data_IF_568658821684
#
_entry.id   IF_568658821684
#
_cell.length_a   1.000
_cell.length_b   1.000
_cell.length_c   1.000
_cell.angle_alpha   90.00
_cell.angle_beta   90.00
_cell.angle_gamma   90.00
#
_symmetry.space_group_name_H-M   'P 1'
#
loop_
_entity.id
_entity.type
_entity.pdbx_description
1 polymer ?
#
# COMPACT_ATOMS: atom_id res chain seq x y z
N UNK A 1 36.67 -20.26 -24.32
CA UNK A 1 34.87 -19.99 -24.29
C UNK A 1 34.63 -21.14 -23.19
N UNK A 2 34.76 -22.12 -22.78
CA UNK A 2 33.94 -22.90 -21.63
C UNK A 2 33.93 -22.13 -19.96
N UNK A 3 34.81 -21.26 -20.11
CA UNK A 3 35.32 -20.53 -18.69
C UNK A 3 34.01 -19.43 -18.76
N UNK A 4 33.68 -18.77 -19.93
CA UNK A 4 32.80 -17.76 -20.75
C UNK A 4 31.61 -18.23 -19.95
N UNK A 5 30.97 -19.27 -20.56
CA UNK A 5 29.98 -19.84 -20.58
C UNK A 5 29.78 -20.43 -18.89
N UNK A 6 30.45 -20.89 -18.09
CA UNK A 6 30.24 -21.23 -16.55
C UNK A 6 29.99 -20.08 -16.11
N UNK A 7 30.75 -18.83 -16.02
CA UNK A 7 30.33 -17.75 -15.23
C UNK A 7 29.23 -17.12 -16.00
N UNK A 8 28.77 -17.31 -16.93
CA UNK A 8 27.26 -16.69 -17.75
C UNK A 8 26.43 -17.63 -16.92
N UNK A 9 26.27 -19.01 -16.66
CA UNK A 9 25.58 -19.94 -16.12
C UNK A 9 24.96 -19.55 -14.79
N UNK A 10 26.03 -19.56 -13.97
CA UNK A 10 26.44 -18.73 -12.35
C UNK A 10 25.71 -17.53 -12.04
N UNK A 11 26.08 -16.26 -13.06
CA UNK A 11 25.38 -15.24 -13.11
C UNK A 11 23.75 -15.81 -13.58
N UNK A 12 23.36 -16.32 -14.46
CA UNK A 12 22.31 -16.64 -14.71
C UNK A 12 20.98 -17.17 -12.99
N UNK A 13 22.16 -18.07 -12.96
CA UNK A 13 21.76 -19.00 -11.57
C UNK A 13 21.53 -18.21 -10.65
N UNK A 14 22.19 -16.91 -10.35
CA UNK A 14 22.23 -16.06 -9.49
C UNK A 14 21.06 -14.93 -9.18
N UNK A 15 20.62 -14.55 -10.57
CA UNK A 15 19.60 -13.62 -10.64
C UNK A 15 18.56 -14.35 -10.90
N UNK A 16 18.10 -15.84 -11.19
CA UNK A 16 16.95 -16.49 -10.93
C UNK A 16 17.40 -17.54 -9.25
N UNK A 17 17.75 -16.18 -8.49
CA UNK A 17 17.79 -16.94 -7.10
C UNK A 17 16.22 -17.62 -7.11
N UNK A 18 15.98 -18.18 -5.66
CA UNK A 18 14.63 -19.00 -5.68
C UNK A 18 13.69 -17.89 -5.67
N UNK A 19 12.82 -16.98 -6.28
CA UNK A 19 11.72 -16.86 -6.01
C UNK A 19 10.95 -17.81 -4.72
N UNK A 20 11.57 -17.74 -3.51
CA UNK A 20 10.69 -18.36 -2.77
C UNK A 20 9.30 -19.03 -2.68
N UNK A 21 9.17 -19.83 -3.52
CA UNK A 21 7.99 -20.53 -3.69
C UNK A 21 7.31 -20.02 -2.19
N UNK A 22 6.35 -19.47 -2.45
CA UNK A 22 5.56 -18.65 -1.03
C UNK A 22 4.53 -20.01 -1.20
N UNK A 23 4.69 -21.38 -0.15
CA UNK A 23 3.61 -22.83 -0.11
C UNK A 23 2.85 -22.03 0.62
N UNK A 24 1.87 -21.91 -0.20
CA UNK A 24 0.43 -21.45 -0.28
C UNK A 24 -0.08 -22.67 0.66
N UNK A 25 -0.46 -22.30 1.75
CA UNK A 25 -1.50 -23.89 2.14
C UNK A 25 -3.17 -23.95 1.79
N UNK A 26 -3.48 -24.75 2.23
CA UNK A 26 -4.99 -24.99 1.57
C UNK A 26 -5.44 -25.80 2.93
N UNK A 27 -6.33 -25.16 3.17
CA UNK A 27 -6.90 -25.97 4.88
C UNK A 27 -8.00 -27.23 3.93
N UNK A 28 -8.41 -27.62 4.83
CA UNK A 28 -9.87 -29.00 4.39
C UNK A 28 -10.88 -28.35 5.55
N UNK A 29 -12.15 -28.56 4.94
CA UNK A 29 -12.97 -28.18 6.01
C UNK A 29 -13.82 -26.82 5.93
N UNK A 30 -15.05 -26.67 6.46
CA UNK A 30 -15.68 -25.84 6.80
C UNK A 30 -15.03 -24.40 7.75
N UNK A 31 -14.99 -23.49 7.28
CA UNK A 31 -13.96 -22.71 8.23
C UNK A 31 -15.12 -21.97 8.62
N UNK A 32 -15.03 -21.64 10.14
CA UNK A 32 -16.35 -20.70 10.81
C UNK A 32 -15.26 -20.21 12.03
N UNK A 33 -15.58 -19.01 11.96
CA UNK A 33 -14.89 -18.11 13.76
C UNK A 33 -15.76 -17.08 13.92
N UNK A 34 -16.29 -17.01 15.18
CA UNK A 34 -17.21 -15.83 15.70
C UNK A 34 -16.18 -14.46 15.84
N UNK A 35 -16.33 -13.46 14.38
CA UNK A 35 -15.92 -12.42 14.57
C UNK A 35 -16.55 -11.10 15.50
N UNK A 36 -16.27 -10.62 16.54
CA UNK A 36 -16.73 -9.55 17.09
C UNK A 36 -16.97 -8.31 16.80
N UNK A 37 -18.38 -9.04 16.15
CA UNK A 37 -19.97 -7.35 15.32
C UNK A 37 -19.25 -6.03 16.06
N UNK A 38 -18.88 -5.13 15.14
CA UNK A 38 -18.49 -3.88 15.74
C UNK A 38 -17.05 -3.36 15.96
N UNK A 39 -16.12 -4.27 15.57
CA UNK A 39 -14.53 -3.86 15.80
C UNK A 39 -14.63 -2.60 14.23
N UNK A 40 -13.79 -1.45 15.03
CA UNK A 40 -13.39 -0.15 13.89
C UNK A 40 -12.86 0.31 14.27
N UNK A 41 -11.54 0.55 12.82
CA UNK A 41 -10.97 1.28 13.31
C UNK A 41 -10.85 3.08 13.04
N UNK A 42 -10.43 3.79 13.44
CA UNK A 42 -11.35 5.27 13.05
C UNK A 42 -10.23 6.28 12.29
N UNK A 43 -9.88 6.37 10.93
CA UNK A 43 -9.36 6.83 10.62
C UNK A 43 -9.92 8.46 10.48
N UNK A 44 -8.97 9.50 11.67
CA UNK A 44 -9.70 10.68 12.02
C UNK A 44 -8.80 11.50 11.16
N UNK A 45 -9.07 12.97 10.61
CA UNK A 45 -8.48 14.14 9.88
C UNK A 45 -7.81 14.70 10.73
N UNK A 46 -6.57 14.70 10.02
CA UNK A 46 -5.02 15.25 10.69
C UNK A 46 -4.44 15.90 9.93
N UNK A 47 -4.44 16.93 9.82
CA UNK A 47 -3.50 17.46 8.95
C UNK A 47 -2.07 18.09 8.87
N UNK A 48 -1.46 17.65 8.20
CA UNK A 48 -0.13 17.54 7.81
C UNK A 48 1.04 17.64 9.32
N UNK A 49 0.58 16.65 10.42
CA UNK A 49 1.34 16.70 11.32
C UNK A 49 1.84 15.00 11.38
N UNK A 50 1.06 13.98 10.71
CA UNK A 50 2.01 12.71 10.70
C UNK A 50 3.06 12.45 9.25
N UNK A 51 4.00 12.07 9.77
CA UNK A 51 5.16 11.92 9.03
C UNK A 51 5.59 10.11 9.04
N UNK A 52 6.05 9.83 7.99
CA UNK A 52 6.40 8.44 7.65
C UNK A 52 8.22 8.11 8.07
N UNK A 53 9.11 8.10 8.88
CA UNK A 53 10.22 8.50 9.05
C UNK A 53 10.91 7.39 10.30
N UNK A 54 9.52 6.84 10.48
CA UNK A 54 10.39 5.98 12.29
C UNK A 54 10.46 6.44 13.31
N UNK A 55 10.02 7.96 13.64
CA UNK A 55 9.16 8.42 14.36
C UNK A 55 8.16 8.86 15.06
N UNK A 56 7.62 8.10 16.35
CA UNK A 56 6.51 7.54 16.88
C UNK A 56 5.98 8.96 17.12
N UNK A 57 6.63 10.27 17.81
CA UNK A 57 6.28 11.41 18.13
C UNK A 57 4.63 11.78 18.40
N UNK A 58 4.73 12.47 16.96
CA UNK A 58 3.33 13.00 16.28
C UNK A 58 2.25 11.77 16.24
N UNK A 59 2.41 10.25 16.24
CA UNK A 59 1.21 9.67 17.07
C UNK A 59 0.81 9.62 18.17
N UNK A 60 1.58 10.65 18.96
CA UNK A 60 0.92 10.18 20.64
C UNK A 60 -0.55 10.16 20.93
N UNK A 61 -1.21 11.32 19.99
CA UNK A 61 -2.41 11.64 20.37
C UNK A 61 -3.49 11.73 19.53
N UNK A 62 -3.00 10.40 18.88
CA UNK A 62 -3.92 9.71 18.22
C UNK A 62 -4.37 8.33 18.39
N UNK A 63 -6.10 7.90 18.23
CA UNK A 63 -6.52 7.15 18.78
C UNK A 63 -6.29 5.89 18.78
N UNK A 64 -6.06 4.59 19.28
CA UNK A 64 -5.72 3.51 19.64
C UNK A 64 -6.40 2.67 19.46
N UNK A 65 -6.11 1.80 18.31
CA UNK A 65 -7.18 -0.03 18.29
C UNK A 65 -6.15 -1.10 19.07
N UNK A 66 -6.50 -1.58 19.95
CA UNK A 66 -5.79 -2.93 20.07
C UNK A 66 -6.11 -4.14 19.89
N UNK A 67 -5.02 -4.71 19.07
CA UNK A 67 -5.99 -6.34 18.33
C UNK A 67 -5.41 -7.49 19.23
N UNK A 68 -5.83 -8.74 19.86
CA UNK A 68 -5.44 -9.59 19.81
C UNK A 68 -4.09 -10.03 18.60
N UNK A 69 -3.66 -10.70 18.74
CA UNK A 69 -2.52 -11.52 17.34
C UNK A 69 -2.99 -13.13 17.29
N UNK A 70 -4.04 -13.65 16.67
CA UNK A 70 -4.00 -15.45 16.46
C UNK A 70 -3.06 -15.89 15.31
N UNK A 71 -2.76 -16.66 15.50
CA UNK A 71 -2.55 -17.48 14.06
C UNK A 71 -3.42 -17.40 13.50
N UNK A 72 -3.06 -17.14 11.89
CA UNK A 72 -4.03 -17.06 11.30
C UNK A 72 -5.44 -18.03 10.27
N UNK A 73 -4.08 -19.66 10.73
CA UNK A 73 -4.50 -20.88 10.05
C UNK A 73 -5.67 -21.89 11.34
N UNK A 74 -5.00 -21.03 12.70
CA UNK A 74 -5.57 -21.68 13.97
C UNK A 74 -5.77 -20.80 14.96
N UNK A 75 -6.65 -19.80 14.80
CA UNK A 75 -7.24 -18.38 16.05
C UNK A 75 -7.25 -19.07 17.09
N UNK A 76 -6.70 -20.36 17.86
CA UNK A 76 -7.40 -20.50 19.26
C UNK A 76 -6.72 -19.89 20.53
N UNK A 77 -7.52 -19.12 21.25
CA UNK A 77 -6.76 -18.32 22.32
C UNK A 77 -5.64 -19.21 22.71
N UNK A 78 -5.18 -19.82 22.82
CA UNK A 78 -4.07 -20.41 23.41
C UNK A 78 -2.87 -20.27 23.09
N UNK A 79 -2.74 -19.60 21.27
CA UNK A 79 -1.71 -19.93 20.68
C UNK A 79 -2.05 -18.32 20.62
N UNK A 80 -1.99 -17.50 21.47
CA UNK A 80 -2.01 -15.84 21.29
C UNK A 80 -0.70 -15.60 20.91
N UNK A 81 -0.11 -14.84 20.24
CA UNK A 81 1.13 -13.96 20.25
C UNK A 81 1.79 -13.83 22.07
N UNK A 82 2.77 -14.17 22.26
CA UNK A 82 3.15 -13.82 23.66
C UNK A 82 3.56 -12.60 24.04
N UNK A 83 4.15 -12.06 22.85
CA UNK A 83 4.97 -10.80 23.02
C UNK A 83 4.00 -9.42 23.30
N UNK A 84 2.48 -10.30 22.91
CA UNK A 84 1.08 -8.89 23.32
C UNK A 84 0.60 -8.94 22.39
N UNK A 85 -0.39 -7.33 22.12
CA UNK A 85 -1.17 -7.15 21.22
C UNK A 85 -0.60 -6.42 19.87
N UNK A 86 -1.38 -6.16 18.79
CA UNK A 86 -1.10 -5.50 18.05
C UNK A 86 -1.79 -3.69 18.12
N UNK A 87 -1.25 -3.01 18.24
CA UNK A 87 -1.67 -1.65 18.07
C UNK A 87 -2.13 -1.02 17.21
N UNK A 88 -2.89 -0.70 16.36
CA UNK A 88 -3.51 -0.15 15.00
C UNK A 88 -3.66 1.27 14.98
N UNK A 89 -2.99 2.26 14.41
CA UNK A 89 -3.34 3.58 14.35
C UNK A 89 -3.82 3.68 13.04
N UNK A 90 -5.06 4.60 12.84
CA UNK A 90 -4.99 5.03 11.24
C UNK A 90 -5.52 6.69 11.42
N UNK A 91 -4.89 7.83 10.51
CA UNK A 91 -5.64 8.81 10.36
C UNK A 91 -5.21 9.16 8.56
N UNK A 92 -5.87 10.59 8.48
CA UNK A 92 -5.96 10.84 6.96
C UNK A 92 -5.80 12.24 7.03
N UNK A 93 -5.11 13.28 6.45
CA UNK A 93 -5.00 14.25 6.08
C UNK A 93 -5.73 15.06 4.75
N UNK A 94 -6.35 14.21 4.38
CA UNK A 94 -7.50 14.59 3.08
C UNK A 94 -7.06 14.51 1.51
N UNK A 95 -6.05 13.72 1.94
CA UNK A 95 -5.23 13.37 0.47
C UNK A 95 -4.50 11.94 0.85
N UNK A 96 -3.86 11.78 1.61
CA UNK A 96 -3.26 10.60 2.05
C UNK A 96 -3.61 10.11 2.91
N UNK A 97 -3.94 8.78 3.50
CA UNK A 97 -4.36 7.92 4.12
C UNK A 97 -2.69 7.03 4.98
N UNK A 98 -2.85 7.60 6.26
CA UNK A 98 -1.85 6.66 7.30
C UNK A 98 -1.94 5.95 8.32
N UNK A 99 -1.17 4.98 8.43
CA UNK A 99 -1.13 3.63 9.19
C UNK A 99 0.05 3.68 10.31
N UNK A 100 -0.43 3.40 11.44
CA UNK A 100 0.92 3.06 12.23
C UNK A 100 0.44 1.82 13.31
N UNK A 101 1.33 0.57 12.84
CA UNK A 101 1.24 -0.84 13.61
C UNK A 101 2.26 -0.87 14.84
N UNK A 102 1.91 -1.42 15.88
CA UNK A 102 3.00 -1.07 17.02
C UNK A 102 3.05 -2.39 17.75
N UNK A 103 3.82 -3.50 17.32
CA UNK A 103 3.52 -4.62 17.96
C UNK A 103 5.22 -4.76 18.64
N UNK A 104 4.75 -5.19 20.18
CA UNK A 104 5.64 -5.97 21.14
C UNK A 104 6.25 -6.80 20.88
N UNK A 105 8.05 -7.15 21.04
CA UNK A 105 8.69 -7.91 20.59
C UNK A 105 10.01 -7.50 20.66
N UNK A 106 10.72 -8.89 21.04
CA UNK A 106 12.41 -8.88 21.22
C UNK A 106 12.64 -8.12 19.90
N UNK A 107 14.28 -7.48 19.86
CA UNK A 107 14.42 -7.10 17.99
C UNK A 107 15.03 -8.69 18.09
N UNK A 108 15.00 -8.90 16.95
CA UNK A 108 14.95 -9.83 15.98
C UNK A 108 15.12 -9.67 14.05
N UNK A 109 16.49 -9.09 13.98
CA UNK A 109 17.33 -8.78 12.92
C UNK A 109 18.53 -9.92 12.25
N UNK A 110 17.86 -10.35 11.34
CA UNK A 110 19.39 -10.92 10.75
C UNK A 110 19.60 -10.31 9.10
N UNK A 111 20.23 -9.45 9.37
CA UNK A 111 20.30 -8.86 7.73
C UNK A 111 20.50 -10.31 6.26
N UNK A 112 19.50 -9.95 5.78
CA UNK A 112 19.61 -10.67 4.51
C UNK A 112 18.56 -11.66 4.38
N UNK A 113 18.30 -12.18 5.76
CA UNK A 113 17.17 -13.02 5.93
C UNK A 113 15.86 -12.37 6.66
N UNK A 114 14.94 -12.42 5.48
CA UNK A 114 13.85 -11.69 5.85
C UNK A 114 12.59 -12.80 6.40
N UNK A 115 13.06 -14.20 6.74
CA UNK A 115 12.11 -14.99 7.82
C UNK A 115 12.76 -15.08 9.00
N UNK A 116 14.10 -14.06 8.92
CA UNK A 116 14.49 -14.23 10.44
C UNK A 116 14.54 -12.74 11.02
N UNK A 117 13.39 -11.70 10.10
CA UNK A 117 12.87 -10.60 10.45
C UNK A 117 11.55 -10.37 10.77
N UNK A 118 11.13 -9.57 11.48
CA UNK A 118 9.59 -9.03 11.32
C UNK A 118 9.14 -8.59 10.47
N UNK A 119 7.70 -8.71 9.80
CA UNK A 119 7.16 -8.40 8.58
C UNK A 119 5.98 -8.42 8.72
N UNK A 120 4.87 -7.16 8.21
CA UNK A 120 3.80 -6.75 8.51
C UNK A 120 3.32 -6.55 6.99
N UNK A 121 1.80 -6.72 6.94
CA UNK A 121 0.77 -6.78 6.01
C UNK A 121 -0.73 -6.13 6.51
N UNK A 122 -1.11 -5.07 5.32
CA UNK A 122 -2.33 -4.56 5.55
C UNK A 122 -2.98 -5.02 4.21
N UNK A 123 -4.01 -5.70 4.71
CA UNK A 123 -4.96 -6.33 3.30
C UNK A 123 -6.32 -5.30 3.48
N UNK A 124 -6.36 -5.21 2.30
CA UNK A 124 -8.21 -4.20 1.74
C UNK A 124 -8.88 -5.19 1.19
N UNK A 125 -10.23 -5.01 1.34
CA UNK A 125 -11.25 -5.41 0.19
C UNK A 125 -11.15 -4.69 -0.71
N UNK A 126 -11.58 -4.73 -1.86
CA UNK A 126 -11.58 -3.82 -3.10
C UNK A 126 -13.34 -4.60 -3.68
N UNK A 127 -12.68 -6.20 -4.33
CA UNK A 127 -14.52 -6.87 -4.74
C UNK A 127 -15.11 -7.49 -3.45
N UNK A 128 -16.49 -7.11 -4.21
CA UNK A 128 -17.44 -6.78 -3.36
C UNK A 128 -17.73 -8.45 -3.18
N UNK A 129 -17.29 -9.53 -3.19
CA UNK A 129 -17.47 -11.06 -3.28
C UNK A 129 -16.00 -11.57 -2.54
N UNK A 130 -15.14 -10.55 -2.25
CA UNK A 130 -13.86 -10.92 -1.56
C UNK A 130 -13.35 -11.20 0.04
N UNK A 131 -13.57 -12.67 0.35
CA UNK A 131 -13.65 -12.58 1.64
C UNK A 131 -12.18 -12.50 2.36
N UNK A 132 -12.40 -12.36 3.63
CA UNK A 132 -11.10 -12.42 4.24
C UNK A 132 -9.92 -13.63 4.17
N UNK A 133 -10.91 -14.75 5.10
CA UNK A 133 -9.75 -15.98 5.13
C UNK A 133 -9.30 -16.74 3.97
N UNK A 134 -9.62 -16.80 3.08
CA UNK A 134 -8.57 -16.74 1.33
C UNK A 134 -8.63 -15.68 0.79
N UNK A 135 -7.95 -14.39 1.61
CA UNK A 135 -7.17 -13.70 0.35
C UNK A 135 -7.59 -12.91 -0.56
N UNK A 136 -9.42 -13.11 -0.69
CA UNK A 136 -10.23 -12.49 -1.96
C UNK A 136 -11.25 -13.78 -2.15
N UNK A 137 -10.71 -15.25 -1.89
CA UNK A 137 -11.97 -16.58 -1.63
C UNK A 137 -12.23 -17.02 -3.29
N UNK A 138 -11.19 -16.49 -4.05
CA UNK A 138 -11.49 -17.06 -5.85
C UNK A 138 -11.09 -18.58 -5.80
N UNK A 139 -12.05 -19.54 -5.97
CA UNK A 139 -11.89 -21.14 -6.00
C UNK A 139 -10.91 -21.56 -7.48
N UNK A 140 -10.27 -20.96 -7.81
CA UNK A 140 -9.44 -21.10 -8.80
C UNK A 140 -8.14 -21.22 -8.38
N UNK A 141 -7.32 -22.35 -8.90
CA UNK A 141 -6.17 -23.06 -8.44
C UNK A 141 -4.83 -21.96 -8.93
N UNK A 142 -3.91 -22.35 -8.54
CA UNK A 142 -2.41 -21.73 -9.23
C UNK A 142 -2.60 -21.89 -10.70
N UNK A 143 -1.76 -20.80 -11.01
CA UNK A 143 -1.71 -20.48 -12.49
C UNK A 143 -3.29 -20.46 -13.09
N UNK A 144 -4.56 -20.73 -12.74
CA UNK A 144 -5.60 -20.48 -13.46
C UNK A 144 -6.69 -19.39 -13.34
N UNK A 145 -5.78 -18.96 -12.11
CA UNK A 145 -6.78 -17.09 -12.03
C UNK A 145 -6.75 -15.96 -13.34
N UNK A 146 -7.94 -15.78 -13.46
CA UNK A 146 -7.87 -14.71 -14.50
C UNK A 146 -8.53 -13.84 -14.05
N UNK A 147 -8.72 -12.43 -14.97
CA UNK A 147 -9.77 -11.35 -14.32
C UNK A 147 -11.23 -11.54 -14.64
N UNK A 148 -11.02 -12.34 -15.93
CA UNK A 148 -12.65 -12.65 -16.12
C UNK A 148 -13.32 -14.37 -15.40
N UNK A 149 -12.66 -14.86 -14.45
CA UNK A 149 -12.93 -16.06 -13.58
C UNK A 149 -13.03 -15.45 -11.67
N UNK A 150 -11.92 -14.39 -11.63
CA UNK A 150 -12.31 -14.32 -10.27
C UNK A 150 -12.27 -12.72 -10.15
N UNK A 151 -12.78 -11.90 -10.97
CA UNK A 151 -13.55 -10.31 -10.69
C UNK A 151 -14.29 -10.72 -9.77
N UNK A 152 -14.29 -9.36 -8.75
CA UNK A 152 -14.94 -9.31 -7.46
C UNK A 152 -14.66 -9.95 -6.26
N UNK A 153 -13.05 -10.77 -6.49
CA UNK A 153 -12.75 -11.54 -5.09
C UNK A 153 -11.08 -10.42 -5.03
N UNK A 154 -11.02 -9.51 -5.90
CA UNK A 154 -9.98 -8.28 -5.36
C UNK A 154 -9.90 -8.07 -3.72
N UNK A 155 -8.25 -8.56 -3.30
CA UNK A 155 -7.76 -7.81 -2.19
C UNK A 155 -6.57 -7.03 -2.81
N UNK A 156 -6.44 -5.79 -2.03
CA UNK A 156 -5.00 -5.21 -2.49
C UNK A 156 -4.78 -5.35 -0.99
N UNK A 157 -3.18 -5.75 -0.74
CA UNK A 157 -2.44 -6.21 0.15
C UNK A 157 -0.85 -4.93 0.04
N UNK A 158 -0.76 -4.46 0.59
CA UNK A 158 0.52 -4.07 0.97
C UNK A 158 1.32 -5.15 2.09
N UNK A 159 2.74 -5.55 1.72
CA UNK A 159 3.51 -6.32 2.35
C UNK A 159 5.04 -5.66 2.71
N UNK A 160 5.43 -5.10 3.52
CA UNK A 160 6.52 -4.62 4.43
C UNK A 160 7.20 -5.68 4.90
N UNK A 161 8.63 -6.22 5.04
CA UNK A 161 9.59 -6.96 4.98
C UNK A 161 10.72 -6.33 5.44
N UNK A 162 11.13 -6.83 6.42
CA UNK A 162 12.29 -5.80 7.05
C UNK A 162 13.45 -6.39 6.52
N UNK A 163 13.87 -7.91 6.69
CA UNK A 163 14.78 -8.29 5.63
C UNK A 163 16.70 -8.21 6.06
N UNK A 164 16.85 -7.03 5.10
CA UNK A 164 17.81 -5.83 4.97
C UNK A 164 17.71 -4.46 5.13
N UNK A 165 16.10 -4.23 5.73
CA UNK A 165 15.91 -2.97 5.30
C UNK A 165 16.72 -1.96 6.91
N UNK A 166 16.64 -0.73 6.54
CA UNK A 166 17.44 0.45 7.35
C UNK A 166 16.50 1.32 8.13
N UNK A 167 16.53 0.72 9.43
CA UNK A 167 15.53 1.61 10.50
C UNK A 167 15.35 3.09 10.04
N UNK A 168 14.14 3.30 10.11
CA UNK A 168 14.09 5.03 10.02
C UNK A 168 13.78 5.18 8.12
N UNK A 169 14.71 4.55 7.64
CA UNK A 169 14.30 4.93 6.26
C UNK A 169 13.20 4.82 5.44
N UNK A 170 12.88 5.34 4.30
CA UNK A 170 11.65 5.17 3.56
C UNK A 170 11.92 4.87 2.49
N UNK A 171 10.80 3.76 2.13
CA UNK A 171 10.74 2.26 1.28
C UNK A 171 9.57 2.89 0.43
N UNK A 172 9.51 2.40 -0.90
CA UNK A 172 7.98 2.28 -1.88
C UNK A 172 7.84 3.89 -2.44
N UNK A 173 6.75 3.94 -2.93
CA UNK A 173 6.05 5.25 -3.18
C UNK A 173 7.17 6.34 -4.08
N UNK A 174 8.02 5.78 -4.37
CA UNK A 174 9.82 6.50 -5.10
C UNK A 174 9.51 6.83 -6.49
N UNK A 175 9.34 7.99 -7.25
CA UNK A 175 9.35 8.15 -8.68
C UNK A 175 9.94 6.99 -9.70
N UNK A 176 10.91 6.69 -9.24
CA UNK A 176 11.88 5.79 -10.07
C UNK A 176 11.70 4.25 -10.42
N UNK A 177 10.72 3.84 -9.14
CA UNK A 177 10.32 2.36 -9.11
C UNK A 177 8.94 2.40 -9.92
N UNK A 178 8.00 3.33 -9.57
CA UNK A 178 6.93 3.75 -9.77
C UNK A 178 7.02 3.77 -11.73
N UNK A 179 8.14 4.33 -12.36
CA UNK A 179 7.98 4.44 -13.27
C UNK A 179 8.69 3.01 -14.57
N UNK A 180 8.93 1.91 -14.10
CA UNK A 180 8.94 0.99 -14.19
C UNK A 180 7.58 0.22 -14.33
N UNK A 181 6.26 1.06 -13.75
CA UNK A 181 4.74 0.28 -14.23
C UNK A 181 4.39 -0.43 -13.10
N UNK A 182 4.77 -1.01 -12.04
CA UNK A 182 4.84 -2.48 -11.36
C UNK A 182 4.87 -1.77 -9.51
N UNK A 183 3.95 -2.25 -8.56
CA UNK A 183 3.98 -2.47 -7.33
C UNK A 183 5.04 -2.86 -6.86
N UNK A 184 5.95 -2.85 -7.31
CA UNK A 184 7.31 -3.36 -6.81
C UNK A 184 8.35 -2.30 -6.01
N UNK A 185 9.16 -2.24 -5.21
CA UNK A 185 10.21 -1.28 -4.28
C UNK A 185 11.67 -2.25 -4.90
N UNK A 186 12.65 -1.58 -5.54
CA UNK A 186 13.74 -1.68 -5.93
C UNK A 186 14.72 -2.46 -4.20
N UNK A 187 14.63 -1.76 -3.70
CA UNK A 187 14.34 -2.40 -2.03
C UNK A 187 14.47 -3.83 -1.62
N UNK A 188 13.57 -3.74 -2.42
CA UNK A 188 12.19 -5.23 -1.88
C UNK A 188 11.94 -5.29 -0.82
N UNK A 189 11.59 -4.61 -0.17
CA UNK A 189 11.36 -4.19 1.35
C UNK A 189 9.68 -3.80 1.38
N UNK A 190 9.12 -3.24 0.86
CA UNK A 190 7.92 -2.40 0.45
C UNK A 190 6.98 -2.68 -0.99
N UNK A 191 6.00 -3.85 -1.13
CA UNK A 191 5.61 -4.04 -2.12
C UNK A 191 3.98 -4.26 -1.82
N UNK A 192 3.36 -3.31 -3.41
CA UNK A 192 2.22 -2.98 -3.58
C UNK A 192 1.74 -4.38 -4.47
N UNK A 193 0.64 -5.09 -3.64
CA UNK A 193 0.11 -6.32 -4.58
C UNK A 193 -1.52 -6.68 -4.14
N UNK A 194 -1.73 -6.63 -5.23
CA UNK A 194 -3.26 -7.54 -5.38
C UNK A 194 -3.04 -9.07 -5.59
N UNK A 195 -4.85 -9.45 -5.04
CA UNK A 195 -4.32 -10.96 -5.14
C UNK A 195 -6.39 -10.90 -5.04
N UNK A 196 -6.49 -12.29 -5.74
CA UNK A 196 -8.08 -12.59 -5.87
C UNK A 196 -8.11 -13.81 -4.89
N UNK A 197 -6.78 -14.98 -4.52
CA UNK A 197 -6.30 -15.86 -3.43
C UNK A 197 -5.12 -16.15 -3.04
N UNK A 198 -4.72 -16.78 -2.23
CA UNK A 198 -3.88 -17.20 -2.09
C UNK A 198 -2.47 -17.69 -2.97
N UNK A 199 -2.63 -18.29 -3.86
CA UNK A 199 -2.09 -18.91 -4.95
C UNK A 199 -2.27 -17.65 -6.28
N UNK A 200 -3.04 -16.75 -5.97
CA UNK A 200 -2.98 -15.89 -7.32
C UNK A 200 -2.98 -14.71 -6.96
N UNK A 201 -1.76 -13.80 -6.63
CA UNK A 201 -1.34 -12.86 -6.52
C UNK A 201 -0.15 -12.20 -6.76
N UNK A 202 0.03 -11.12 -7.51
CA UNK A 202 0.89 -10.38 -7.77
C UNK A 202 0.93 -8.70 -7.72
N UNK A 203 2.15 -8.86 -7.99
CA UNK A 203 2.56 -7.06 -8.05
C UNK A 203 1.99 -6.15 -8.60
N UNK A 204 0.90 -5.12 -8.14
CA UNK A 204 0.19 -4.08 -9.16
C UNK A 204 0.88 -4.13 -10.30
N UNK A 205 0.13 -3.68 -11.24
CA UNK A 205 0.33 -3.77 -12.69
C UNK A 205 1.15 -4.89 -13.15
N UNK A 206 0.83 -5.95 -12.28
CA UNK A 206 1.39 -7.10 -13.69
C UNK A 206 -0.03 -8.14 -13.20
N UNK A 207 -0.75 -8.44 -13.99
CA UNK A 207 -1.34 -9.07 -14.27
C UNK A 207 -1.40 -10.70 -14.93
N UNK A 208 -1.96 -11.90 -14.62
CA UNK A 208 -2.11 -13.01 -16.02
C UNK A 208 -2.70 -12.19 -17.18
N UNK A 209 -3.67 -11.46 -17.49
CA UNK A 209 -3.98 -10.85 -18.53
C UNK A 209 -3.57 -9.80 -19.20
N UNK A 210 -2.20 -9.38 -18.45
CA UNK A 210 -1.21 -7.97 -18.90
C UNK A 210 -0.73 -7.10 -18.31
N UNK A 211 0.06 -6.08 -18.91
CA UNK A 211 0.88 -5.57 -17.70
C UNK A 211 0.19 -3.93 -17.74
N UNK A 212 -0.22 -3.32 -16.64
CA UNK A 212 -0.59 -2.22 -17.00
C UNK A 212 0.22 -1.08 -15.88
N UNK A 213 0.88 0.17 -16.60
CA UNK A 213 1.83 1.17 -16.04
C UNK A 213 0.96 1.86 -15.23
N UNK A 214 -0.63 1.76 -15.22
CA UNK A 214 -1.03 3.03 -14.28
C UNK A 214 -0.80 2.66 -12.75
N UNK A 215 -0.79 1.39 -12.07
CA UNK A 215 -1.19 0.56 -11.18
C UNK A 215 0.51 0.75 -10.49
N UNK A 216 0.92 1.49 -9.81
CA UNK A 216 1.79 1.78 -8.85
C UNK A 216 2.08 0.96 -7.59
N UNK A 217 3.33 1.01 -7.19
CA UNK A 217 3.55 1.10 -5.37
C UNK A 217 3.09 2.66 -4.94
N UNK A 218 2.00 2.78 -4.36
CA UNK A 218 1.28 4.04 -4.09
C UNK A 218 1.84 4.23 -2.69
N UNK A 219 2.27 3.08 -2.05
CA UNK A 219 2.34 2.86 -0.62
C UNK A 219 3.95 3.77 -0.52
N UNK A 220 4.11 4.44 0.84
CA UNK A 220 5.39 4.51 2.00
C UNK A 220 5.36 4.02 2.63
N UNK A 221 6.81 3.98 3.52
CA UNK A 221 6.92 3.25 5.10
C UNK A 221 8.05 3.17 5.17
N UNK A 222 7.77 3.00 6.87
CA UNK A 222 8.92 3.37 7.50
C UNK A 222 9.21 2.15 8.31
N UNK A 223 10.42 1.94 9.10
CA UNK A 223 9.96 0.97 10.49
C UNK A 223 11.06 1.26 11.62
N UNK A 224 10.77 1.15 13.05
CA UNK A 224 11.73 1.22 14.02
C UNK A 224 11.57 0.77 15.04
N UNK A 225 12.59 0.31 16.05
CA UNK A 225 12.38 -0.41 17.23
C UNK A 225 12.41 0.31 18.44
N UNK A 226 11.67 0.83 19.60
CA UNK A 226 12.36 1.40 20.28
C UNK A 226 13.72 0.87 21.15
N UNK A 227 14.47 0.12 21.41
CA UNK A 227 15.49 -0.40 21.24
C UNK A 227 16.88 0.19 20.72
N UNK A 228 16.49 0.60 19.75
CA UNK A 228 17.42 1.60 18.85
C UNK A 228 17.52 3.00 19.81
N UNK A 229 18.42 3.67 19.56
CA UNK A 229 19.25 4.93 20.86
C UNK A 229 19.32 6.16 19.57
N UNK A 230 19.75 6.14 18.21
CA UNK A 230 19.99 6.63 17.40
C UNK A 230 18.86 7.10 16.00
N UNK A 231 18.16 8.20 16.21
CA UNK A 231 16.86 8.44 15.03
C UNK A 231 17.93 9.09 13.98
N UNK A 232 18.81 8.80 13.68
CA UNK A 232 19.85 9.33 12.49
C UNK A 232 19.87 9.14 11.26
N UNK A 233 19.84 7.43 11.16
CA UNK A 233 20.09 7.19 9.87
C UNK A 233 19.20 6.53 8.66
N UNK A 234 19.88 7.27 7.55
CA UNK A 234 19.09 7.08 6.15
C UNK A 234 19.66 6.51 5.32
N UNK A 235 20.87 5.72 6.12
CA UNK A 235 21.79 5.02 5.31
C UNK A 235 22.39 3.70 6.41
N UNK A 236 22.78 2.51 5.98
CA UNK A 236 23.28 1.53 6.53
C UNK A 236 24.27 1.82 7.96
N UNK A 237 25.29 3.00 7.49
CA UNK A 237 26.27 3.31 8.26
C UNK A 237 26.16 3.95 9.25
N UNK A 238 24.61 4.77 9.17
CA UNK A 238 24.64 5.78 10.18
C UNK A 238 23.35 5.34 10.88
N UNK A 239 22.74 4.07 10.66
CA UNK A 239 21.62 3.53 11.11
C UNK A 239 21.91 2.23 12.44
N UNK A 240 21.71 2.99 13.26
CA UNK A 240 21.87 1.89 14.63
C UNK A 240 21.05 0.76 14.54
N UNK A 241 21.30 -0.33 14.76
CA UNK A 241 21.14 -2.21 14.71
C UNK A 241 21.13 -2.17 15.88
N UNK A 242 20.28 -3.18 16.99
CA UNK A 242 20.45 -3.34 17.94
C UNK A 242 20.78 -5.02 17.83
N UNK A 243 20.84 -5.21 19.37
CA UNK A 243 21.63 -6.37 20.16
C UNK A 243 20.57 -7.47 19.47
N UNK A 244 20.27 -8.40 19.29
CA UNK A 244 19.26 -9.73 19.26
C UNK A 244 18.75 -9.74 20.64
N UNK A 245 17.73 -9.97 20.50
CA UNK A 245 16.86 -10.13 22.08
C UNK A 245 16.22 -9.08 22.90
N UNK A 246 16.76 -7.88 22.35
CA UNK A 246 16.86 -6.59 23.12
C UNK A 246 15.38 -6.56 23.16
N UNK A 247 14.72 -5.78 24.43
CA UNK A 247 13.05 -6.01 24.71
C UNK A 247 13.01 -4.81 24.17
N UNK A 248 11.56 -4.71 23.22
CA UNK A 248 11.24 -3.40 22.97
C UNK A 248 9.54 -3.53 21.99
N UNK A 249 9.65 -2.37 21.54
CA UNK A 249 8.52 -2.20 19.95
C UNK A 249 8.53 -2.20 18.93
N UNK A 250 7.88 -2.73 18.12
CA UNK A 250 8.33 -2.52 16.64
C UNK A 250 7.16 -1.33 16.58
N UNK A 251 7.46 -0.35 15.54
CA UNK A 251 6.58 0.64 14.87
C UNK A 251 6.53 0.33 13.09
N UNK A 252 5.57 0.35 12.80
CA UNK A 252 5.51 0.42 11.07
C UNK A 252 4.54 1.34 10.76
N UNK A 253 5.42 2.26 9.84
CA UNK A 253 4.72 3.64 9.73
C UNK A 253 4.38 3.31 8.27
N UNK A 254 3.22 3.66 7.30
CA UNK A 254 2.95 3.76 6.49
C UNK A 254 2.11 4.90 5.93
N UNK A 255 1.83 5.12 4.66
CA UNK A 255 1.02 6.18 4.13
C UNK A 255 0.74 6.21 2.61
N UNK A 256 -0.23 6.21 1.88
CA UNK A 256 -0.70 6.72 0.49
C UNK A 256 -1.85 7.22 0.15
N UNK A 257 -1.98 7.59 -1.24
CA UNK A 257 -2.79 8.35 -1.31
C UNK A 257 -4.34 8.01 -0.91
N UNK A 258 -5.68 8.74 -0.82
CA UNK A 258 -6.41 7.94 -0.50
C UNK A 258 -6.98 7.79 -1.93
N UNK A 259 -6.84 8.42 -3.05
CA UNK A 259 -7.13 8.05 -4.38
C UNK A 259 -5.87 7.39 -5.30
N UNK A 260 -5.98 6.64 -5.78
CA UNK A 260 -4.81 6.00 -6.81
C UNK A 260 -5.14 6.56 -7.90
N UNK A 261 -4.39 6.15 -9.33
CA UNK A 261 -4.47 6.26 -10.50
C UNK A 261 -5.01 4.72 -10.95
N UNK A 262 -4.98 3.62 -10.55
CA UNK A 262 -5.18 2.67 -10.26
C UNK A 262 -6.57 2.51 -11.53
N UNK A 263 -6.26 1.87 -12.33
CA UNK A 263 -7.51 1.44 -13.42
C UNK A 263 -7.64 0.13 -13.33
N UNK A 264 -7.24 -0.95 -12.78
CA UNK A 264 -6.85 -2.36 -12.68
C UNK A 264 -7.76 -2.86 -11.79
N UNK A 265 -8.42 -1.89 -10.57
CA UNK A 265 -9.18 -2.45 -9.32
C UNK A 265 -8.20 -3.18 -8.64
N UNK A 266 -7.10 -3.15 -8.64
CA UNK A 266 -5.83 -3.31 -7.96
C UNK A 266 -5.67 -3.03 -6.81
N UNK A 267 -6.29 -1.88 -6.28
CA UNK A 267 -5.88 -0.80 -5.19
C UNK A 267 -7.58 -0.36 -4.60
N UNK A 268 -7.18 -0.63 -3.37
CA UNK A 268 -8.43 0.50 -2.50
C UNK A 268 -8.36 1.50 -2.58
N UNK A 269 -9.87 2.25 -3.09
CA UNK A 269 -10.24 3.38 -3.13
C UNK A 269 -10.42 3.91 -1.79
N UNK A 270 -9.96 5.00 -1.12
CA UNK A 270 -10.57 5.19 0.19
C UNK A 270 -11.24 7.01 0.07
N UNK A 271 -12.36 6.59 1.15
CA UNK A 271 -13.56 7.66 0.44
C UNK A 271 -14.12 7.89 1.64
N UNK A 272 -13.27 9.54 2.26
CA UNK A 272 -13.76 10.22 3.41
C UNK A 272 -15.25 10.10 3.57
N UNK A 273 -15.93 9.73 4.74
CA UNK A 273 -17.17 9.67 5.08
C UNK A 273 -17.57 8.24 4.82
N UNK A 274 -16.95 7.76 4.68
CA UNK A 274 -17.33 5.72 4.25
C UNK A 274 -16.46 4.72 4.72
N UNK A 275 -17.02 3.88 5.44
CA UNK A 275 -16.30 2.86 5.86
C UNK A 275 -15.31 1.70 4.69
N UNK A 276 -14.12 1.26 4.95
CA UNK A 276 -13.36 0.26 4.13
C UNK A 276 -13.27 -1.00 4.74
N UNK A 277 -13.33 -2.58 4.31
CA UNK A 277 -12.67 -2.88 5.05
C UNK A 277 -11.38 -3.42 4.86
N UNK A 278 -10.66 -3.94 6.05
CA UNK A 278 -9.52 -3.80 6.31
C UNK A 278 -9.03 -5.21 7.28
N UNK A 279 -7.66 -5.33 6.77
CA UNK A 279 -7.31 -6.51 8.03
C UNK A 279 -5.44 -6.21 8.06
N UNK A 280 -4.90 -6.95 8.95
CA UNK A 280 -3.60 -7.11 9.39
C UNK A 280 -3.06 -8.03 9.82
N UNK A 281 -1.93 -8.27 9.44
CA UNK A 281 -0.93 -9.24 9.68
C UNK A 281 0.30 -9.14 10.05
N UNK A 282 0.85 -10.11 10.88
CA UNK A 282 2.59 -9.87 11.82
C UNK A 282 3.60 -11.49 11.43
N UNK A 283 4.19 -11.04 10.90
CA UNK A 283 5.22 -12.46 10.92
C UNK A 283 6.41 -11.91 11.82
N UNK A 284 6.48 -13.37 13.02
CA UNK A 284 7.69 -12.70 13.90
C UNK A 284 8.76 -14.51 14.12
N UNK A 285 10.05 -14.32 13.59
CA UNK A 285 10.04 -15.63 14.35
C UNK A 285 10.06 -15.56 15.75
N UNK A 286 9.70 -16.70 16.01
CA UNK A 286 9.37 -17.94 17.87
C UNK A 286 10.61 -18.08 17.77
N UNK A 287 11.20 -18.28 19.32
CA UNK A 287 12.12 -19.18 19.82
C UNK A 287 13.17 -19.24 18.82
N UNK A 288 13.71 -18.11 18.10
CA UNK A 288 15.38 -18.27 16.87
C UNK A 288 14.75 -18.98 16.23
N UNK A 289 13.31 -19.16 15.89
CA UNK A 289 13.32 -20.15 14.22
C UNK A 289 12.53 -19.32 13.53
N UNK A 290 12.92 -19.39 12.28
CA UNK A 290 12.64 -18.48 11.09
C UNK A 290 10.81 -18.99 10.96
N UNK A 291 9.94 -17.85 10.56
CA UNK A 291 8.71 -17.57 10.16
C UNK A 291 9.12 -18.50 9.13
N UNK A 292 7.78 -19.09 8.11
CA UNK A 292 7.08 -19.48 6.55
C UNK A 292 6.21 -18.30 6.30
N UNK A 293 6.17 -18.69 5.41
CA UNK A 293 4.87 -17.37 4.48
C UNK A 293 3.37 -17.44 4.64
N UNK A 294 3.11 -18.62 5.51
CA UNK A 294 1.75 -18.89 5.74
C UNK A 294 1.60 -18.83 7.46
N UNK A 295 2.38 -18.65 7.99
CA UNK A 295 2.48 -18.84 9.67
C UNK A 295 2.63 -17.49 10.28
N UNK A 296 1.50 -16.60 9.48
CA UNK A 296 1.55 -15.10 10.10
C UNK A 296 0.65 -15.22 11.54
N UNK A 297 0.45 -14.03 12.25
CA UNK A 297 -0.90 -13.87 12.83
C UNK A 297 -1.34 -12.96 12.33
N UNK A 298 -2.59 -12.89 13.17
CA UNK A 298 -3.45 -11.69 12.13
C UNK A 298 -4.30 -11.13 13.34
N UNK A 299 -4.72 -9.76 13.34
CA UNK A 299 -5.48 -9.13 14.02
C UNK A 299 -6.95 -9.39 14.35
N UNK A 300 -7.67 -10.45 13.65
CA UNK A 300 -9.37 -10.92 13.28
C UNK A 300 -8.86 -12.01 12.20
N UNK A 301 -10.04 -12.84 12.94
CA UNK A 301 -10.43 -13.87 11.94
C UNK A 301 -11.54 -13.60 10.81
N UNK A 302 -11.88 -12.16 10.59
CA UNK A 302 -12.71 -12.11 9.73
C UNK A 302 -12.30 -10.44 9.31
N UNK A 303 -12.90 -10.45 8.42
CA UNK A 303 -12.27 -8.21 7.92
C UNK A 303 -12.98 -7.38 9.02
N UNK A 304 -12.63 -6.60 9.78
CA UNK A 304 -12.89 -4.96 10.79
C UNK A 304 -12.82 -4.15 9.15
N UNK A 305 -13.51 -2.85 10.02
CA UNK A 305 -14.47 -2.03 9.55
C UNK A 305 -13.10 -0.90 9.72
N UNK A 306 -12.76 0.19 8.77
CA UNK A 306 -11.71 1.01 8.73
C UNK A 306 -12.75 2.06 8.08
N UNK A 307 -12.91 3.21 9.14
CA UNK A 307 -13.62 4.38 8.98
C UNK A 307 -12.84 5.97 8.60
N UNK A 308 -12.93 6.30 7.27
CA UNK A 308 -12.64 7.76 7.24
C UNK A 308 -13.36 8.22 7.56
N UNK A 309 -13.12 9.47 9.00
CA UNK A 309 -13.91 10.16 9.34
C UNK A 309 -13.92 11.70 8.51
N UNK A 310 -15.34 12.14 8.11
CA UNK A 310 -15.02 13.41 8.01
C UNK A 310 -14.42 14.67 8.65
N UNK A 311 -13.44 15.26 8.45
CA UNK A 311 -12.91 16.27 9.21
C UNK A 311 -14.19 17.60 9.37
N UNK A 312 -15.00 17.56 11.12
CA UNK A 312 -15.83 18.81 11.01
C UNK A 312 -15.80 19.34 11.98
N UNK A 313 -15.52 20.69 12.66
CA UNK A 313 -16.56 21.19 12.91
C UNK A 313 -17.79 21.11 12.44
N UNK A 314 -18.88 21.10 12.96
CA UNK A 314 -20.38 20.96 12.64
C UNK A 314 -20.39 22.18 11.71
N UNK A 315 -20.66 21.83 10.43
CA UNK A 315 -21.12 23.05 9.83
C UNK A 315 -23.10 22.93 10.08
N UNK A 316 -22.93 23.92 11.20
CA UNK A 316 -24.57 24.80 11.09
C UNK A 316 -25.37 24.44 9.62
N UNK A 317 -26.26 23.17 9.32
CA UNK A 317 -27.15 23.22 8.50
C UNK A 317 -27.64 24.76 7.58
N UNK A 318 -26.74 24.69 6.15
CA UNK A 318 -26.53 25.64 5.19
C UNK A 318 -27.48 24.67 4.40
N UNK A 319 -28.28 24.90 3.45
CA UNK A 319 -29.30 23.63 2.64
C UNK A 319 -28.21 23.49 1.53
N UNK A 320 -28.83 22.02 1.25
CA UNK A 320 -27.94 21.47 -0.04
C UNK A 320 -27.50 22.59 -1.20
N UNK A 321 -27.00 23.13 -1.71
CA UNK A 321 -26.33 23.69 -3.15
C UNK A 321 -25.03 22.72 -2.98
N UNK A 322 -25.41 22.29 -4.28
CA UNK A 322 -24.07 21.63 -5.12
C UNK A 322 -22.96 22.59 -4.92
N UNK A 323 -21.89 22.33 -4.64
CA UNK A 323 -21.10 23.45 -4.60
C UNK A 323 -19.80 22.89 -6.30
N UNK A 324 -20.53 21.38 -6.66
CA UNK A 324 -19.87 21.12 -7.94
C UNK A 324 -20.01 21.87 -9.65
N UNK A 325 -21.38 22.03 -9.64
CA UNK A 325 -21.85 23.14 -10.51
C UNK A 325 -21.05 24.47 -11.47
N UNK A 326 -20.92 25.64 -10.68
CA UNK A 326 -20.70 26.45 -10.60
C UNK A 326 -19.38 26.86 -10.97
N UNK A 327 -18.12 26.03 -10.81
CA UNK A 327 -17.02 26.20 -11.39
C UNK A 327 -16.48 25.36 -12.32
N UNK A 328 -17.69 24.45 -12.67
CA UNK A 328 -17.72 23.45 -14.10
C UNK A 328 -18.08 24.20 -15.21
N UNK A 329 -19.35 25.32 -14.69
CA UNK A 329 -20.47 26.22 -15.60
C UNK A 329 -19.55 27.01 -15.95
N UNK A 330 -18.74 27.91 -15.09
CA UNK A 330 -18.12 28.93 -15.13
C UNK A 330 -16.48 28.55 -16.51
N UNK A 331 -16.02 27.17 -16.16
CA UNK A 331 -14.85 27.00 -17.08
C UNK A 331 -15.37 26.64 -18.33
N UNK A 332 -17.13 25.97 -18.71
CA UNK A 332 -17.43 25.86 -19.83
C UNK A 332 -17.82 26.85 -20.26
N UNK A 333 -18.24 28.03 -19.62
CA UNK A 333 -18.41 29.65 -20.72
C UNK A 333 -17.07 30.02 -20.50
N UNK A 334 -15.99 29.94 -19.69
CA UNK A 334 -14.61 30.43 -20.22
C UNK A 334 -14.06 29.73 -21.63
N UNK A 335 -14.46 28.79 -21.70
CA UNK A 335 -13.81 28.11 -22.49
C UNK A 335 -14.27 28.13 -24.27
N UNK A 336 -15.94 28.28 -23.97
CA UNK A 336 -16.90 28.80 -25.04
C UNK A 336 -16.38 30.31 -25.87
N UNK A 337 -16.38 31.15 -24.43
CA UNK A 337 -15.71 32.88 -24.92
C UNK A 337 -14.25 32.49 -25.86
N UNK A 338 -13.35 32.11 -25.05
CA UNK A 338 -12.51 31.48 -25.64
C UNK A 338 -11.90 31.05 -26.74
N UNK A 339 -13.00 30.11 -27.08
CA UNK A 339 -13.14 29.75 -28.84
C UNK A 339 -13.81 30.33 -30.04
N UNK A 340 -14.26 31.04 -29.33
CA UNK A 340 -15.39 32.39 -29.92
C UNK A 340 -14.19 33.65 -30.37
N UNK A 341 -13.47 34.06 -29.60
CA UNK A 341 -12.07 34.47 -29.03
C UNK A 341 -11.68 34.36 -30.46
N UNK A 342 -11.01 33.13 -30.48
CA UNK A 342 -9.84 32.34 -31.54
C UNK A 342 -10.77 32.50 -32.90
N UNK A 343 -11.74 32.30 -33.20
CA UNK A 343 -12.13 32.35 -34.52
C UNK A 343 -12.58 33.77 -34.88
N UNK A 344 -12.69 34.41 -34.15
CA UNK A 344 -13.16 36.13 -34.17
C UNK A 344 -11.91 36.51 -34.83
N UNK A 345 -11.01 36.58 -33.90
CA UNK A 345 -9.64 37.15 -34.43
C UNK A 345 -8.84 36.34 -35.75
N UNK A 346 -9.05 34.74 -35.57
CA UNK A 346 -8.44 34.00 -36.73
C UNK A 346 -9.18 34.45 -37.93
N UNK A 347 -10.74 34.96 -38.12
CA UNK A 347 -11.24 35.54 -39.17
C UNK A 347 -10.60 37.18 -39.37
N UNK A 348 -10.72 38.11 -38.35
CA UNK A 348 -10.13 39.55 -38.65
C UNK A 348 -8.53 39.41 -39.35
N UNK A 349 -7.90 38.47 -39.09
CA UNK A 349 -6.12 38.25 -39.32
C UNK A 349 -6.30 37.65 -40.45
N UNK A 350 -7.65 36.76 -41.11
CA UNK A 350 -7.56 36.35 -42.10
C UNK A 350 -8.10 37.34 -43.52
N UNK A 351 -9.00 38.44 -42.41
CA UNK A 351 -9.43 39.53 -43.35
C UNK A 351 -8.38 40.85 -43.86
N UNK A 352 -7.46 40.76 -42.64
CA UNK A 352 -6.45 41.70 -42.72
C UNK A 352 -5.30 41.57 -43.85
N UNK A 353 -5.27 40.12 -43.52
CA UNK A 353 -3.91 39.76 -44.57
C UNK A 353 -4.42 39.73 -46.18
N UNK A 354 -5.70 39.81 -46.24
CA UNK A 354 -6.02 39.91 -47.33
C UNK A 354 -6.00 40.99 -48.60
N UNK A 355 -5.43 41.82 -47.82
CA UNK A 355 -5.49 43.55 -47.91
C UNK A 355 -3.81 43.98 -47.80
N UNK A 356 -2.89 43.09 -47.52
CA UNK A 356 -1.63 43.51 -47.68
C UNK A 356 -0.84 43.04 -48.91
N UNK A 357 -0.46 43.20 -49.76
CA UNK A 357 0.45 43.14 -51.24
C UNK A 357 1.53 42.84 -50.86
N UNK A 358 2.22 41.73 -50.31
CA UNK A 358 3.55 41.12 -50.48
C UNK A 358 4.56 42.05 -51.33
N UNK A 359 4.93 42.95 -51.49
CA UNK A 359 6.64 43.33 -52.64
C UNK A 359 7.63 42.29 -51.94
N UNK A 360 7.85 41.69 -52.96
CA UNK A 360 9.19 41.05 -52.86
C UNK A 360 10.40 42.54 -53.07
N UNK A 361 11.04 42.51 -52.09
CA UNK A 361 12.57 43.35 -52.26
C UNK A 361 13.44 42.68 -53.24
N UNK A 362 12.88 42.77 -54.75
CA UNK A 362 13.95 42.18 -55.31
C UNK A 362 13.84 43.67 -56.45
N UNK A 363 15.36 44.16 -55.98
CA UNK A 363 16.66 44.97 -56.18
C UNK A 363 16.26 46.29 -56.17
N UNK A 364 17.09 46.74 -54.60
CA UNK A 364 17.78 48.18 -54.57
C UNK A 364 18.47 47.76 -53.73
#
# INVERSE_FOLDING_TARGET
MLRLRVFALLIAAAVLGPIGRVNSHTESGNWHCHSGSGIRVRAQFIPGIITVDGKVDDWKDVEESNFPLLPALDPDADKEYNAGKMTLKAVHDGKEAYFMLQVNGNYAYTQGDSSKCPSVALMFQIGENASYHRMGGCEQGPDTCTNKTCHGHEVDIMHFSLGSAIPGRLYGGNPIDNREGYGGDRFGHLVDVYAWNPHCRFLDGMSPSGNDTTAQNDWQGSWWHSSLTDHSGFIKDDSPYASEGQKGTYYFEFSRPLRTMDRLQQDAQFTIGKSSKLSAAFWYPMDGKPWHGSAHYSISCDWILLDFISGGSEPTMVAQGSPWDAATAFSLLFSVVAFCMAIFIGHRLSRINRTGNFIPMDNL
#
